data_IF_991850453371
#
_entry.id   IF_991850453371
#
_cell.length_a   1.000
_cell.length_b   1.000
_cell.length_c   1.000
_cell.angle_alpha   90.00
_cell.angle_beta   90.00
_cell.angle_gamma   90.00
#
_symmetry.space_group_name_H-M   'P 1'
#
loop_
_entity.id
_entity.type
_entity.pdbx_description
1 polymer ?
#
# COMPACT_ATOMS: atom_id res chain seq x y z
N UNK A 1 -75.73 9.74 -53.24
CA UNK A 1 -74.82 9.39 -54.35
C UNK A 1 -73.53 9.38 -53.78
N UNK A 2 -73.23 8.20 -54.81
CA UNK A 2 -71.44 7.57 -54.48
C UNK A 2 -70.43 8.85 -54.21
N UNK A 3 -69.42 8.81 -53.56
CA UNK A 3 -68.59 8.97 -53.61
C UNK A 3 -67.26 8.39 -52.13
N UNK A 4 -66.68 7.26 -52.01
CA UNK A 4 -65.14 6.94 -52.83
C UNK A 4 -64.36 6.75 -51.11
N UNK A 5 -63.69 6.17 -50.75
CA UNK A 5 -63.08 5.10 -50.89
C UNK A 5 -61.43 5.50 -50.66
N UNK A 6 -60.98 4.95 -49.79
CA UNK A 6 -60.43 3.45 -49.33
C UNK A 6 -59.93 3.04 -48.25
N UNK A 7 -59.78 1.89 -48.22
CA UNK A 7 -59.34 0.80 -47.05
C UNK A 7 -58.00 0.60 -48.23
N UNK A 8 -56.87 0.68 -47.17
CA UNK A 8 -55.65 0.23 -47.74
C UNK A 8 -55.03 -0.24 -46.93
N UNK A 9 -54.45 -1.55 -46.74
CA UNK A 9 -53.75 -2.56 -45.87
C UNK A 9 -52.32 -2.03 -45.95
N UNK A 10 -51.74 -2.51 -44.14
CA UNK A 10 -49.99 -2.68 -44.23
C UNK A 10 -49.32 -1.69 -44.08
N UNK A 11 -48.11 -1.73 -43.03
CA UNK A 11 -47.55 -2.63 -42.69
C UNK A 11 -46.66 -2.65 -41.54
N UNK A 12 -46.92 -3.66 -40.63
CA UNK A 12 -46.17 -4.05 -39.73
C UNK A 12 -44.93 -3.78 -39.52
N UNK A 13 -44.48 -2.89 -38.46
CA UNK A 13 -43.10 -2.52 -38.11
C UNK A 13 -42.90 -3.13 -36.70
N UNK A 14 -42.54 -4.42 -36.46
CA UNK A 14 -42.15 -5.06 -35.53
C UNK A 14 -40.75 -4.65 -35.42
N UNK A 15 -40.23 -4.13 -34.65
CA UNK A 15 -38.56 -4.20 -34.41
C UNK A 15 -38.84 -4.52 -32.80
N UNK A 16 -38.15 -5.74 -32.42
CA UNK A 16 -37.68 -6.19 -31.07
C UNK A 16 -36.68 -5.62 -30.38
N UNK A 17 -36.60 -4.65 -29.87
CA UNK A 17 -35.79 -4.39 -29.14
C UNK A 17 -35.55 -4.51 -28.03
N UNK A 18 -34.96 -5.99 -27.51
CA UNK A 18 -34.97 -6.37 -25.57
C UNK A 18 -33.96 -5.72 -24.72
N UNK A 19 -34.12 -4.68 -24.22
CA UNK A 19 -33.78 -4.44 -22.62
C UNK A 19 -33.97 -3.44 -21.85
N UNK A 20 -35.36 -4.18 -21.27
CA UNK A 20 -35.69 -4.03 -20.18
C UNK A 20 -35.10 -4.23 -18.61
N UNK A 21 -34.73 -3.25 -18.44
CA UNK A 21 -34.07 -2.59 -17.42
C UNK A 21 -34.56 -3.26 -16.29
N UNK A 22 -33.76 -4.32 -15.86
CA UNK A 22 -34.60 -5.01 -14.06
C UNK A 22 -34.73 -3.79 -13.39
N UNK A 23 -35.71 -3.53 -13.20
CA UNK A 23 -36.11 -2.33 -11.74
C UNK A 23 -35.29 -2.89 -10.60
N UNK A 24 -34.02 -2.67 -9.98
CA UNK A 24 -33.44 -3.18 -8.76
C UNK A 24 -34.43 -2.73 -7.46
N UNK A 25 -34.31 -3.69 -7.04
CA UNK A 25 -35.34 -3.11 -5.50
C UNK A 25 -34.22 -2.64 -4.65
N UNK A 26 -34.94 -1.11 -4.04
CA UNK A 26 -34.15 -0.06 -3.59
C UNK A 26 -33.94 -0.80 -2.03
N UNK A 27 -32.89 -1.02 -2.12
CA UNK A 27 -32.16 -1.25 -0.30
C UNK A 27 -32.92 -0.35 0.72
N UNK A 28 -33.31 -1.00 1.88
CA UNK A 28 -34.31 -0.07 2.74
C UNK A 28 -33.49 1.20 3.15
N UNK A 29 -34.50 1.72 4.34
CA UNK A 29 -33.86 3.34 4.70
C UNK A 29 -32.30 2.80 5.14
N UNK A 30 -31.20 3.81 4.20
CA UNK A 30 -29.63 4.32 4.32
C UNK A 30 -29.30 4.52 5.27
N UNK A 31 -29.09 3.77 6.86
CA UNK A 31 -28.39 4.02 7.79
C UNK A 31 -27.70 5.07 8.07
N UNK A 32 -27.10 6.49 8.04
CA UNK A 32 -26.55 7.45 7.96
C UNK A 32 -26.32 7.23 9.67
N UNK A 33 -24.81 6.95 9.75
CA UNK A 33 -24.25 6.98 10.82
C UNK A 33 -23.80 8.49 11.28
N UNK A 34 -24.28 9.19 11.79
CA UNK A 34 -23.67 10.30 12.23
C UNK A 34 -22.26 10.49 12.57
N UNK A 35 -21.45 9.56 13.56
CA UNK A 35 -20.06 9.61 13.83
C UNK A 35 -19.30 8.54 13.02
N UNK A 36 -19.02 9.22 11.73
CA UNK A 36 -18.40 8.33 11.05
C UNK A 36 -16.54 8.48 11.57
N UNK A 37 -15.99 7.68 12.03
CA UNK A 37 -14.60 8.06 12.26
C UNK A 37 -13.67 7.89 10.85
N UNK A 38 -12.88 8.36 9.94
CA UNK A 38 -12.05 8.22 9.21
C UNK A 38 -10.45 7.51 9.61
N UNK A 39 -10.58 5.94 8.95
CA UNK A 39 -8.78 5.96 9.50
C UNK A 39 -8.09 6.59 9.65
N UNK A 40 -8.07 7.92 9.02
CA UNK A 40 -6.51 8.77 9.36
C UNK A 40 -6.57 9.15 10.92
N UNK A 41 -8.10 9.07 11.37
CA UNK A 41 -8.82 9.61 12.81
C UNK A 41 -8.15 8.96 13.80
N UNK A 42 -8.07 7.46 13.26
CA UNK A 42 -7.67 6.08 14.81
C UNK A 42 -6.26 6.36 14.45
N UNK A 43 -5.27 6.48 13.18
CA UNK A 43 -4.10 5.67 12.71
C UNK A 43 -3.27 7.13 13.56
N UNK A 44 -3.45 8.39 13.53
CA UNK A 44 -3.20 9.28 13.79
C UNK A 44 -1.68 9.87 12.53
N UNK A 45 -2.24 8.89 11.45
CA UNK A 45 -1.56 9.46 9.74
C UNK A 45 -1.96 10.40 9.50
N UNK A 46 -1.44 11.59 9.67
CA UNK A 46 -1.53 12.95 9.19
C UNK A 46 -1.80 12.55 7.34
N UNK A 47 -2.44 12.82 6.14
CA UNK A 47 -2.44 12.78 4.99
C UNK A 47 -1.10 12.74 4.49
N UNK A 48 0.33 11.96 4.46
CA UNK A 48 1.48 12.51 3.70
C UNK A 48 2.76 11.88 4.53
N UNK A 49 2.71 12.00 5.79
CA UNK A 49 4.16 11.85 6.35
C UNK A 49 4.43 10.34 6.74
N UNK A 50 4.40 9.75 5.80
CA UNK A 50 5.34 8.30 6.19
C UNK A 50 6.58 8.32 7.27
N UNK A 51 6.65 8.05 8.64
CA UNK A 51 7.63 8.13 9.45
C UNK A 51 8.70 7.57 9.24
N UNK A 52 8.82 6.20 9.08
CA UNK A 52 9.58 5.01 8.66
C UNK A 52 9.26 4.17 7.46
N UNK A 53 9.94 4.21 7.07
CA UNK A 53 9.76 3.01 5.53
C UNK A 53 10.42 2.07 6.27
N UNK A 54 9.54 0.61 6.02
CA UNK A 54 10.92 -0.74 5.99
C UNK A 54 10.33 -1.18 4.98
N UNK A 55 11.20 -1.36 4.32
CA UNK A 55 11.36 -2.62 3.08
C UNK A 55 12.47 -3.47 2.80
N UNK A 56 12.55 -5.11 2.32
CA UNK A 56 13.86 -5.68 2.33
C UNK A 56 14.79 -4.76 1.63
N UNK A 57 15.99 -4.85 2.38
CA UNK A 57 17.41 -4.36 1.34
C UNK A 57 18.09 -6.00 1.83
N UNK A 58 18.90 -6.07 0.70
CA UNK A 58 20.43 -6.76 0.70
C UNK A 58 21.69 -6.03 0.78
N UNK A 59 22.37 -6.63 1.73
CA UNK A 59 23.30 -6.39 1.74
C UNK A 59 24.55 -7.16 0.92
N UNK A 60 25.43 -6.72 0.51
CA UNK A 60 26.68 -7.63 -0.68
C UNK A 60 27.73 -7.69 0.41
N UNK A 61 28.14 -8.70 0.72
CA UNK A 61 29.07 -9.60 1.18
C UNK A 61 29.86 -10.69 0.39
N UNK A 62 31.44 -10.87 1.21
CA UNK A 62 32.10 -11.59 0.81
C UNK A 62 31.73 -13.22 0.97
N UNK A 63 32.34 -14.12 0.22
CA UNK A 63 32.17 -15.25 0.80
C UNK A 63 32.55 -15.83 1.96
N UNK A 64 33.56 -14.93 2.67
CA UNK A 64 34.10 -15.76 4.10
C UNK A 64 32.92 -15.36 5.15
N UNK A 65 32.60 -13.79 5.07
CA UNK A 65 31.52 -13.31 5.97
C UNK A 65 29.99 -14.30 5.83
N UNK A 66 29.77 -14.78 4.48
CA UNK A 66 28.46 -15.01 4.38
C UNK A 66 28.64 -16.76 5.15
N UNK A 67 29.68 -17.03 4.91
CA UNK A 67 30.32 -18.65 5.71
C UNK A 67 30.14 -18.50 7.37
N UNK A 68 30.81 -17.58 7.94
CA UNK A 68 30.57 -17.25 9.04
C UNK A 68 29.20 -16.88 9.28
N UNK A 69 27.98 -16.24 9.05
CA UNK A 69 26.81 -16.41 9.18
C UNK A 69 26.26 -17.79 9.28
N UNK A 70 26.62 -18.64 7.89
CA UNK A 70 25.92 -19.83 7.91
C UNK A 70 26.39 -20.68 8.93
N UNK A 71 27.53 -20.32 9.20
CA UNK A 71 28.07 -21.45 10.84
C UNK A 71 27.38 -21.02 11.91
N UNK A 72 26.94 -20.12 12.38
CA UNK A 72 26.51 -19.38 13.69
C UNK A 72 25.06 -19.95 13.18
N UNK A 73 24.28 -19.74 12.18
CA UNK A 73 23.17 -20.68 12.25
C UNK A 73 23.45 -21.83 12.47
N UNK A 74 23.74 -22.43 11.55
CA UNK A 74 24.15 -23.94 11.72
C UNK A 74 24.44 -24.61 13.00
N UNK A 75 24.83 -23.90 14.53
CA UNK A 75 24.87 -23.76 15.49
C UNK A 75 23.86 -23.45 16.75
N UNK A 76 22.90 -23.22 15.52
CA UNK A 76 21.58 -23.20 16.70
C UNK A 76 21.80 -21.45 17.23
N UNK A 77 22.67 -20.15 16.99
CA UNK A 77 22.90 -19.11 17.42
C UNK A 77 22.48 -18.37 16.94
N UNK A 78 21.03 -18.54 16.21
CA UNK A 78 20.01 -17.83 15.57
C UNK A 78 19.18 -18.21 14.25
N UNK A 79 17.46 -17.65 14.19
CA UNK A 79 16.92 -18.41 13.75
C UNK A 79 17.41 -18.61 12.19
N UNK A 80 17.54 -17.21 11.61
CA UNK A 80 18.11 -16.58 10.23
C UNK A 80 19.10 -16.03 10.45
N UNK A 81 19.40 -15.74 9.07
CA UNK A 81 20.61 -15.04 8.71
C UNK A 81 20.43 -13.53 9.66
N UNK A 82 18.93 -12.61 9.54
CA UNK A 82 18.55 -11.39 9.86
C UNK A 82 18.80 -11.40 11.29
N UNK A 83 18.54 -12.53 11.89
CA UNK A 83 18.54 -12.75 13.13
C UNK A 83 19.72 -12.39 13.98
N UNK A 84 20.67 -13.26 13.16
CA UNK A 84 22.28 -12.82 13.81
C UNK A 84 23.12 -11.95 13.59
N UNK A 85 22.43 -11.33 12.17
CA UNK A 85 22.89 -9.76 12.26
C UNK A 85 22.47 -8.75 12.94
N UNK A 86 21.13 -9.11 13.12
CA UNK A 86 20.28 -8.02 14.31
C UNK A 86 20.94 -7.77 15.83
N UNK A 87 21.40 -9.31 16.27
CA UNK A 87 21.89 -9.87 17.40
C UNK A 87 23.10 -9.26 17.90
N UNK A 88 24.23 -9.17 16.32
CA UNK A 88 25.53 -8.78 16.87
C UNK A 88 25.71 -7.48 16.41
N UNK A 89 24.48 -6.64 15.74
CA UNK A 89 24.54 -5.08 15.45
C UNK A 89 24.09 -4.68 16.84
N UNK A 90 22.69 -5.46 17.66
CA UNK A 90 22.77 -5.26 19.00
C UNK A 90 24.17 -5.24 20.19
N UNK A 91 24.85 -5.83 20.11
CA UNK A 91 26.00 -6.39 20.89
C UNK A 91 26.87 -5.49 20.40
N UNK A 92 27.07 -4.84 19.25
CA UNK A 92 27.92 -3.64 18.93
C UNK A 92 27.91 -2.30 19.22
N UNK A 93 26.26 -2.16 19.08
CA UNK A 93 25.77 -1.07 19.99
C UNK A 93 25.92 -0.30 21.23
N UNK A 94 25.59 -1.85 22.46
CA UNK A 94 26.49 -1.93 23.63
C UNK A 94 27.18 -1.97 23.61
N UNK A 95 28.20 -1.97 23.10
CA UNK A 95 29.78 -1.90 23.69
C UNK A 95 29.67 -0.20 23.31
N UNK A 96 29.15 0.50 22.90
CA UNK A 96 29.70 1.66 22.69
C UNK A 96 29.60 2.52 23.83
N UNK A 97 30.67 3.76 23.88
CA UNK A 97 30.62 4.59 24.86
C UNK A 97 29.02 5.33 24.64
N UNK A 98 28.89 6.12 25.90
CA UNK A 98 27.44 6.35 25.92
C UNK A 98 27.38 7.97 24.83
N UNK A 99 28.39 8.93 24.91
CA UNK A 99 28.78 10.09 23.76
C UNK A 99 28.48 9.18 22.20
N UNK A 100 29.18 8.33 21.74
CA UNK A 100 29.25 7.57 20.41
C UNK A 100 27.68 6.76 20.19
N UNK A 101 27.04 5.91 21.66
CA UNK A 101 26.03 5.72 21.14
C UNK A 101 25.06 6.63 20.77
N UNK A 102 24.75 7.85 21.54
CA UNK A 102 23.51 8.81 21.19
C UNK A 102 23.89 9.33 19.84
N UNK A 103 25.21 9.58 19.58
CA UNK A 103 25.77 9.98 17.91
C UNK A 103 25.13 8.32 17.09
N UNK A 104 25.62 7.76 17.20
CA UNK A 104 24.83 6.50 16.38
C UNK A 104 23.52 6.35 15.87
N UNK A 105 22.60 6.86 17.37
CA UNK A 105 21.19 7.10 17.59
C UNK A 105 20.63 8.02 16.19
N UNK A 106 21.10 9.32 16.64
CA UNK A 106 21.32 10.58 15.57
C UNK A 106 21.57 10.21 13.94
N UNK A 107 21.87 9.33 13.89
CA UNK A 107 22.24 9.36 12.72
C UNK A 107 21.57 7.98 11.93
N UNK A 108 20.88 7.05 12.56
CA UNK A 108 20.15 5.66 11.94
C UNK A 108 18.72 6.52 12.23
N UNK A 109 18.62 7.41 12.66
CA UNK A 109 17.17 8.50 12.38
C UNK A 109 17.25 9.16 11.21
N UNK A 110 18.65 9.80 11.44
CA UNK A 110 18.40 11.04 9.93
C UNK A 110 18.50 9.98 8.67
N UNK A 111 19.23 8.84 8.58
CA UNK A 111 18.81 8.11 7.41
C UNK A 111 17.56 7.41 7.27
N UNK A 112 16.79 7.34 8.93
CA UNK A 112 15.47 7.03 8.36
C UNK A 112 14.75 7.90 8.01
N UNK A 113 14.93 8.96 8.35
CA UNK A 113 13.63 10.67 7.77
C UNK A 113 14.57 10.53 6.20
N UNK A 114 15.37 10.02 5.65
CA UNK A 114 15.97 10.64 3.99
C UNK A 114 15.26 9.70 3.29
N UNK A 115 14.97 8.44 3.72
CA UNK A 115 14.81 7.02 3.33
C UNK A 115 13.00 7.57 3.51
N UNK A 116 12.31 7.64 4.25
CA UNK A 116 11.06 8.30 4.33
C UNK A 116 10.56 9.21 3.45
N UNK A 117 11.10 10.00 3.26
CA UNK A 117 11.30 11.96 2.42
C UNK A 117 11.82 10.91 0.98
N UNK A 118 12.59 10.21 0.17
CA UNK A 118 12.37 9.51 -0.87
C UNK A 118 11.17 8.74 -1.40
N UNK A 119 10.88 8.07 -0.30
CA UNK A 119 9.40 7.48 -0.70
C UNK A 119 8.16 8.14 -0.46
N UNK A 120 8.03 9.04 -0.09
CA UNK A 120 6.99 10.18 -0.41
C UNK A 120 7.29 10.75 -1.54
N UNK A 121 8.16 11.03 -2.04
CA UNK A 121 8.40 12.34 -3.22
C UNK A 121 8.34 11.03 -4.30
N UNK A 122 8.64 9.80 -4.22
CA UNK A 122 7.93 8.42 -5.63
C UNK A 122 6.85 8.49 -5.33
N UNK A 123 5.87 8.03 -4.09
CA UNK A 123 4.30 7.89 -4.23
C UNK A 123 4.33 9.63 -4.60
N UNK A 124 4.15 10.71 -4.46
CA UNK A 124 3.46 11.76 -5.31
C UNK A 124 4.13 12.00 -6.55
N UNK A 125 4.99 11.79 -7.07
CA UNK A 125 5.13 11.80 -8.57
C UNK A 125 4.58 10.35 -9.37
N UNK A 126 4.12 9.33 -8.44
CA UNK A 126 3.50 8.58 -8.58
C UNK A 126 1.83 8.73 -9.44
N UNK A 127 1.34 9.59 -8.25
CA UNK A 127 0.35 10.24 -7.98
C UNK A 127 -0.16 11.14 -9.30
N UNK A 128 0.89 11.91 -9.96
CA UNK A 128 0.62 13.31 -10.47
C UNK A 128 0.85 12.68 -12.24
N UNK A 129 1.84 11.68 -12.21
CA UNK A 129 1.58 10.72 -13.81
C UNK A 129 0.46 9.64 -14.21
N UNK A 130 -0.09 9.58 -13.27
CA UNK A 130 -1.83 8.56 -13.14
C UNK A 130 -2.84 9.50 -13.55
N UNK A 131 -3.07 10.98 -13.15
CA UNK A 131 -3.24 11.66 -13.21
C UNK A 131 -4.17 12.44 -14.69
N UNK A 132 -2.77 12.59 -15.92
CA UNK A 132 -2.79 12.91 -16.94
C UNK A 132 -3.49 11.79 -17.91
#
# INVERSE_FOLDING_TARGET
MAALVHHHESEDKKEADGTKKKRLLKRGPTIQVENQVSRSDVTGEEKGIIKNVTYPANVRVDNHVRNQISALQNLGLGSSAKDIVQDLLAEKVEQLDSPTAKRYQEMVDILEQMDAYKQTEKVDKGIRENAN
#
